data_IF_512724753498
#
_entry.id   IF_512724753498
#
_cell.length_a   1.000
_cell.length_b   1.000
_cell.length_c   1.000
_cell.angle_alpha   90.00
_cell.angle_beta   90.00
_cell.angle_gamma   90.00
#
_symmetry.space_group_name_H-M   'P 1'
#
loop_
_entity.id
_entity.type
_entity.pdbx_description
1 polymer ?
#
# COMPACT_ATOMS: atom_id res chain seq x y z
N UNK A 1 -38.89 -65.35 1.67
CA UNK A 1 -40.15 -64.82 2.68
C UNK A 1 -41.17 -63.91 2.06
N UNK A 2 -42.49 -64.57 1.81
CA UNK A 2 -43.39 -63.42 1.20
C UNK A 2 -42.86 -62.60 -0.25
N UNK A 3 -42.84 -62.87 -1.81
CA UNK A 3 -44.75 -63.49 -1.82
C UNK A 3 -46.01 -62.69 -1.90
N UNK A 4 -46.10 -62.87 -3.00
CA UNK A 4 -47.89 -62.72 -3.76
C UNK A 4 -47.96 -61.49 -5.13
N UNK A 5 -48.53 -61.50 -6.17
CA UNK A 5 -48.96 -63.06 -6.89
C UNK A 5 -49.92 -62.03 -8.06
N UNK A 6 -50.45 -62.75 -9.35
CA UNK A 6 -51.30 -62.18 -9.99
C UNK A 6 -51.06 -61.68 -11.69
N UNK A 7 -50.77 -62.53 -12.40
CA UNK A 7 -51.76 -63.52 -13.25
C UNK A 7 -52.73 -63.21 -14.22
N UNK A 8 -52.33 -63.89 -15.51
CA UNK A 8 -52.78 -64.50 -16.58
C UNK A 8 -53.71 -63.01 -17.95
N UNK A 9 -53.75 -63.56 -19.07
CA UNK A 9 -54.06 -64.56 -20.17
C UNK A 9 -53.38 -64.13 -21.55
N UNK A 10 -52.76 -65.67 -21.90
CA UNK A 10 -52.61 -65.42 -23.49
C UNK A 10 -53.97 -64.75 -24.78
N UNK A 11 -53.14 -64.71 -25.70
CA UNK A 11 -53.48 -64.44 -27.08
C UNK A 11 -52.70 -64.62 -28.52
N UNK A 12 -52.93 -65.92 -28.97
CA UNK A 12 -52.31 -65.84 -30.32
C UNK A 12 -53.26 -65.04 -31.39
N UNK A 13 -52.36 -64.64 -32.49
CA UNK A 13 -52.44 -64.53 -33.71
C UNK A 13 -51.73 -64.76 -34.65
N UNK A 14 -52.20 -65.46 -36.33
CA UNK A 14 -50.81 -66.22 -36.88
C UNK A 14 -51.34 -65.84 -38.27
N UNK A 15 -50.18 -65.43 -38.82
CA UNK A 15 -50.30 -65.71 -40.14
C UNK A 15 -49.02 -65.28 -41.22
N UNK A 16 -48.03 -66.57 -41.53
CA UNK A 16 -48.33 -67.20 -43.36
C UNK A 16 -48.07 -65.97 -44.40
N UNK A 17 -47.33 -65.69 -45.20
CA UNK A 17 -47.20 -66.81 -45.84
C UNK A 17 -46.05 -66.57 -46.85
N UNK A 18 -45.00 -67.11 -47.34
CA UNK A 18 -43.98 -67.31 -48.66
C UNK A 18 -42.75 -66.55 -48.69
N UNK A 19 -42.09 -67.66 -49.53
CA UNK A 19 -40.45 -67.20 -50.22
C UNK A 19 -40.62 -67.31 -51.87
N UNK A 20 -39.41 -66.47 -52.48
CA UNK A 20 -38.85 -66.57 -53.28
C UNK A 20 -38.07 -65.77 -53.52
N UNK A 21 -36.89 -66.62 -54.15
CA UNK A 21 -35.56 -65.91 -54.09
C UNK A 21 -35.26 -66.12 -55.34
N UNK A 22 -34.56 -65.10 -56.96
CA UNK A 22 -34.44 -65.59 -57.97
C UNK A 22 -32.94 -64.40 -58.89
N UNK A 23 -32.21 -65.03 -59.45
CA UNK A 23 -31.07 -64.18 -59.74
C UNK A 23 -31.08 -63.32 -60.86
N UNK A 24 -29.79 -62.62 -61.15
CA UNK A 24 -28.98 -61.88 -62.08
C UNK A 24 -29.42 -61.93 -63.66
N UNK A 25 -29.18 -60.40 -64.07
CA UNK A 25 -28.46 -60.46 -65.55
C UNK A 25 -27.62 -58.79 -65.56
N UNK A 26 -26.33 -59.19 -65.61
CA UNK A 26 -25.66 -57.93 -66.02
C UNK A 26 -26.38 -58.35 -67.85
N UNK A 27 -25.75 -56.96 -68.56
CA UNK A 27 -25.13 -55.88 -68.91
C UNK A 27 -25.68 -55.01 -69.98
N UNK A 28 -25.83 -53.89 -69.91
CA UNK A 28 -25.31 -52.63 -71.19
C UNK A 28 -25.20 -51.60 -70.44
N UNK A 29 -23.94 -50.74 -71.57
CA UNK A 29 -23.46 -49.89 -70.81
C UNK A 29 -23.83 -48.47 -70.23
N UNK A 30 -22.93 -48.46 -69.24
CA UNK A 30 -23.46 -46.80 -68.08
C UNK A 30 -22.83 -45.97 -69.12
N UNK A 31 -23.87 -45.37 -69.69
CA UNK A 31 -24.13 -43.88 -69.53
C UNK A 31 -23.20 -43.03 -68.63
N UNK A 32 -22.52 -42.41 -68.96
CA UNK A 32 -21.16 -41.28 -67.56
C UNK A 32 -22.71 -40.99 -66.83
N UNK A 33 -22.31 -41.32 -65.47
CA UNK A 33 -23.46 -40.94 -64.80
C UNK A 33 -23.98 -39.44 -65.10
N UNK A 34 -25.01 -38.48 -65.14
CA UNK A 34 -25.35 -37.71 -64.92
C UNK A 34 -24.88 -36.32 -64.23
N UNK A 35 -24.15 -35.39 -64.76
CA UNK A 35 -23.13 -34.79 -64.40
C UNK A 35 -24.33 -33.75 -63.04
N UNK A 36 -23.88 -33.93 -61.66
CA UNK A 36 -25.08 -33.77 -60.84
C UNK A 36 -24.63 -31.96 -60.47
N UNK A 37 -26.01 -31.44 -60.96
CA UNK A 37 -25.69 -29.74 -60.86
C UNK A 37 -25.71 -29.49 -59.22
N UNK A 38 -24.91 -28.42 -58.83
CA UNK A 38 -24.80 -28.22 -57.11
C UNK A 38 -24.60 -26.51 -56.73
N UNK A 39 -25.45 -26.13 -56.16
CA UNK A 39 -25.17 -24.51 -55.43
C UNK A 39 -24.83 -25.08 -54.34
N UNK A 40 -24.01 -24.63 -53.84
CA UNK A 40 -23.97 -24.50 -52.21
C UNK A 40 -23.66 -22.86 -51.50
N UNK A 41 -23.90 -22.63 -50.59
CA UNK A 41 -23.95 -21.03 -50.23
C UNK A 41 -22.46 -21.65 -49.02
N UNK A 42 -21.40 -21.26 -49.32
CA UNK A 42 -19.79 -21.26 -48.81
C UNK A 42 -19.80 -20.45 -47.58
N UNK A 43 -20.54 -19.10 -47.58
CA UNK A 43 -20.08 -17.83 -46.58
C UNK A 43 -21.24 -17.00 -46.59
N UNK A 44 -22.02 -16.50 -45.55
CA UNK A 44 -21.92 -16.97 -44.08
C UNK A 44 -22.46 -18.49 -44.08
N UNK A 45 -21.81 -19.09 -43.24
CA UNK A 45 -22.62 -20.44 -42.38
C UNK A 45 -23.75 -20.43 -41.79
N UNK A 46 -24.62 -21.81 -42.65
CA UNK A 46 -26.28 -21.80 -42.05
C UNK A 46 -26.09 -21.11 -40.46
N UNK A 47 -27.55 -20.89 -40.02
CA UNK A 47 -27.23 -20.09 -38.61
C UNK A 47 -26.47 -19.29 -38.21
N UNK A 48 -25.88 -18.75 -38.92
CA UNK A 48 -24.95 -17.74 -38.43
C UNK A 48 -25.33 -16.43 -37.68
N UNK A 49 -24.80 -15.86 -36.49
CA UNK A 49 -25.30 -14.57 -36.28
C UNK A 49 -24.75 -13.57 -36.75
N UNK A 50 -25.33 -12.49 -36.72
CA UNK A 50 -24.56 -11.29 -37.21
C UNK A 50 -25.10 -10.10 -36.56
N UNK A 51 -24.13 -9.05 -35.69
CA UNK A 51 -24.45 -7.36 -35.68
C UNK A 51 -25.76 -7.18 -36.66
N UNK A 52 -26.68 -6.26 -36.34
CA UNK A 52 -27.05 -5.33 -37.58
C UNK A 52 -26.26 -4.17 -37.39
N UNK A 53 -26.26 -3.73 -38.67
CA UNK A 53 -24.67 -2.80 -39.33
C UNK A 53 -23.63 -3.30 -39.90
N UNK A 54 -23.20 -4.51 -39.90
CA UNK A 54 -22.30 -5.15 -40.44
C UNK A 54 -22.47 -5.61 -42.16
N UNK A 55 -21.55 -5.41 -42.86
CA UNK A 55 -22.04 -5.95 -44.26
C UNK A 55 -21.25 -7.34 -44.13
N UNK A 56 -22.17 -8.05 -44.89
CA UNK A 56 -22.58 -9.58 -44.32
C UNK A 56 -21.51 -10.44 -45.97
N UNK A 57 -20.33 -10.75 -46.88
CA UNK A 57 -19.99 -11.42 -47.33
C UNK A 57 -21.14 -12.49 -47.58
N UNK A 58 -21.88 -12.69 -48.49
CA UNK A 58 -22.38 -13.94 -48.99
C UNK A 58 -22.02 -14.77 -50.60
N UNK A 59 -21.39 -15.54 -50.40
CA UNK A 59 -20.19 -16.42 -51.15
C UNK A 59 -21.54 -17.92 -51.95
N UNK A 60 -21.43 -17.88 -53.09
CA UNK A 60 -21.75 -19.38 -53.41
C UNK A 60 -20.93 -20.10 -54.16
N UNK A 61 -20.91 -21.53 -54.33
CA UNK A 61 -20.43 -22.32 -55.34
C UNK A 61 -20.97 -23.20 -55.69
N UNK A 62 -20.89 -23.23 -57.15
CA UNK A 62 -21.71 -24.04 -58.31
C UNK A 62 -20.85 -24.92 -58.72
N UNK A 63 -21.09 -26.05 -59.03
CA UNK A 63 -20.36 -27.23 -59.81
C UNK A 63 -21.65 -28.02 -60.96
N UNK A 64 -20.98 -28.48 -62.21
CA UNK A 64 -21.69 -29.46 -62.78
C UNK A 64 -22.10 -29.08 -63.80
N UNK A 65 -22.48 -27.53 -64.20
CA UNK A 65 -22.99 -26.53 -65.12
C UNK A 65 -22.24 -26.56 -66.37
N UNK A 66 -22.68 -26.79 -67.30
CA UNK A 66 -21.71 -26.87 -68.97
C UNK A 66 -21.67 -25.15 -69.59
N UNK A 67 -22.44 -24.61 -69.52
CA UNK A 67 -22.34 -23.10 -69.77
C UNK A 67 -22.18 -21.98 -68.81
N UNK A 68 -23.02 -20.82 -69.49
CA UNK A 68 -23.11 -19.22 -68.81
C UNK A 68 -23.96 -19.26 -67.53
N UNK A 69 -23.32 -19.70 -66.21
CA UNK A 69 -24.48 -20.09 -64.92
C UNK A 69 -24.87 -18.36 -64.51
N UNK A 70 -26.18 -18.09 -64.52
CA UNK A 70 -26.86 -17.23 -64.01
C UNK A 70 -27.02 -17.52 -62.10
N UNK A 71 -26.73 -16.83 -61.10
CA UNK A 71 -27.03 -17.10 -59.79
C UNK A 71 -27.70 -16.20 -59.54
N UNK A 72 -28.50 -15.73 -59.06
CA UNK A 72 -29.57 -15.59 -57.95
C UNK A 72 -29.42 -15.40 -56.26
N UNK A 73 -29.35 -14.25 -55.73
CA UNK A 73 -29.79 -14.61 -54.17
C UNK A 73 -30.90 -13.66 -54.21
N UNK A 74 -31.16 -14.39 -52.93
CA UNK A 74 -32.67 -13.93 -52.48
C UNK A 74 -32.72 -13.90 -50.88
N UNK A 75 -33.17 -13.11 -50.07
CA UNK A 75 -33.51 -12.92 -48.79
C UNK A 75 -35.24 -12.93 -48.27
N UNK A 76 -35.40 -13.66 -47.89
CA UNK A 76 -36.92 -14.25 -47.45
C UNK A 76 -38.17 -14.12 -48.60
N UNK A 77 -37.56 -14.75 -49.93
CA UNK A 77 -38.50 -15.25 -50.92
C UNK A 77 -38.25 -13.83 -52.08
N UNK A 78 -37.58 -12.34 -51.80
CA UNK A 78 -37.38 -11.56 -52.44
C UNK A 78 -35.68 -11.38 -53.36
N UNK A 79 -35.62 -11.74 -54.39
CA UNK A 79 -34.75 -11.88 -55.14
C UNK A 79 -33.51 -9.91 -55.11
N UNK A 80 -32.49 -10.15 -54.06
CA UNK A 80 -31.89 -9.20 -53.52
C UNK A 80 -30.61 -9.29 -54.72
N UNK A 81 -30.01 -9.44 -55.63
CA UNK A 81 -29.06 -9.61 -56.63
C UNK A 81 -28.92 -10.57 -57.93
N UNK A 82 -28.25 -10.71 -58.55
CA UNK A 82 -28.33 -11.13 -59.61
C UNK A 82 -26.97 -11.25 -60.18
N UNK A 83 -25.84 -12.27 -60.43
CA UNK A 83 -24.81 -12.16 -61.20
C UNK A 83 -24.66 -13.47 -62.36
N UNK A 84 -24.23 -13.04 -63.31
CA UNK A 84 -23.37 -14.55 -64.17
C UNK A 84 -21.85 -14.41 -64.38
N UNK A 85 -20.96 -13.42 -63.26
CA UNK A 85 -19.63 -13.52 -63.12
C UNK A 85 -19.10 -14.38 -61.95
N UNK A 86 -18.12 -14.81 -61.74
CA UNK A 86 -17.50 -15.62 -60.83
C UNK A 86 -16.30 -14.29 -60.36
N UNK A 87 -15.95 -14.55 -58.97
CA UNK A 87 -16.74 -15.03 -57.76
C UNK A 87 -18.13 -14.46 -57.57
N UNK A 88 -18.73 -15.59 -57.43
CA UNK A 88 -20.45 -15.32 -57.07
C UNK A 88 -20.62 -14.81 -55.95
N UNK A 89 -20.51 -13.42 -55.97
CA UNK A 89 -20.56 -12.86 -54.21
C UNK A 89 -21.50 -12.05 -54.36
N UNK A 90 -22.25 -11.47 -53.26
CA UNK A 90 -23.39 -10.32 -52.91
C UNK A 90 -22.67 -10.16 -51.92
N UNK A 91 -22.60 -8.45 -51.64
CA UNK A 91 -22.44 -8.03 -50.03
C UNK A 91 -23.75 -7.41 -49.61
N UNK A 92 -24.72 -7.99 -48.74
CA UNK A 92 -25.60 -7.42 -47.70
C UNK A 92 -24.63 -6.34 -46.38
N UNK A 93 -25.34 -5.41 -47.28
CA UNK A 93 -25.54 -4.02 -46.07
C UNK A 93 -26.64 -4.70 -45.16
N UNK A 94 -26.90 -5.54 -43.57
CA UNK A 94 -27.71 -5.16 -42.60
C UNK A 94 -28.18 -3.78 -41.90
N UNK A 95 -27.79 -2.50 -42.26
CA UNK A 95 -28.38 -1.66 -41.84
C UNK A 95 -29.52 -1.38 -42.15
N UNK A 96 -30.13 -1.22 -40.96
CA UNK A 96 -32.01 -1.11 -41.09
C UNK A 96 -32.79 -1.84 -41.47
N UNK A 97 -31.97 -3.10 -41.12
CA UNK A 97 -32.65 -4.46 -41.05
C UNK A 97 -33.64 -4.45 -39.49
N UNK A 98 -34.29 -5.18 -39.07
CA UNK A 98 -34.99 -5.85 -37.80
C UNK A 98 -34.49 -6.71 -37.03
N UNK A 99 -33.85 -6.84 -36.11
CA UNK A 99 -33.61 -8.49 -35.73
C UNK A 99 -34.55 -9.41 -35.76
N UNK A 100 -33.98 -10.54 -35.91
CA UNK A 100 -34.81 -11.88 -36.92
C UNK A 100 -34.08 -13.05 -37.33
N UNK A 101 -34.60 -13.87 -37.91
CA UNK A 101 -33.87 -15.03 -38.71
C UNK A 101 -35.33 -15.00 -40.32
N UNK A 102 -33.43 -14.54 -41.00
CA UNK A 102 -33.88 -14.18 -42.31
C UNK A 102 -33.47 -15.56 -43.30
N UNK A 103 -34.16 -15.96 -43.96
CA UNK A 103 -33.67 -17.40 -45.37
C UNK A 103 -32.73 -16.37 -46.60
N UNK A 104 -31.49 -16.62 -46.58
CA UNK A 104 -31.00 -16.89 -47.49
C UNK A 104 -30.88 -17.90 -48.75
N UNK A 105 -30.80 -17.27 -49.69
CA UNK A 105 -31.24 -18.77 -50.78
C UNK A 105 -30.33 -18.26 -52.20
N UNK A 106 -29.50 -19.29 -52.37
CA UNK A 106 -28.36 -18.86 -53.74
C UNK A 106 -29.85 -19.89 -54.84
N UNK A 107 -30.05 -19.14 -55.67
CA UNK A 107 -30.52 -20.24 -56.86
C UNK A 107 -29.77 -20.24 -58.47
N UNK A 108 -28.91 -21.15 -58.86
CA UNK A 108 -28.37 -21.19 -59.67
C UNK A 108 -29.15 -21.87 -60.97
N UNK A 109 -28.79 -21.21 -62.27
CA UNK A 109 -29.90 -21.62 -63.38
C UNK A 109 -29.36 -21.76 -64.53
N UNK A 110 -29.58 -23.13 -65.10
CA UNK A 110 -29.12 -23.32 -66.40
C UNK A 110 -30.04 -23.73 -66.90
N UNK A 111 -31.19 -23.32 -67.85
CA UNK A 111 -32.25 -24.17 -68.57
C UNK A 111 -32.78 -25.26 -69.06
N UNK A 112 -33.49 -26.07 -68.17
CA UNK A 112 -34.43 -25.84 -67.60
C UNK A 112 -34.28 -26.31 -65.92
N UNK A 113 -33.06 -26.32 -65.66
CA UNK A 113 -32.70 -27.02 -64.41
C UNK A 113 -31.82 -26.05 -63.27
N UNK A 114 -32.64 -26.11 -62.09
CA UNK A 114 -32.21 -25.40 -60.98
C UNK A 114 -31.60 -26.08 -60.19
N UNK A 115 -30.56 -25.48 -59.64
CA UNK A 115 -30.03 -25.93 -58.30
C UNK A 115 -29.67 -25.12 -57.36
N UNK A 116 -29.90 -25.40 -55.86
CA UNK A 116 -30.32 -24.30 -54.61
C UNK A 116 -29.92 -24.72 -53.62
N UNK A 117 -29.26 -23.38 -52.65
CA UNK A 117 -28.91 -24.07 -51.31
C UNK A 117 -30.19 -23.12 -51.08
N UNK A 118 -30.34 -23.19 -49.38
CA UNK A 118 -31.10 -22.49 -48.29
C UNK A 118 -30.16 -22.57 -47.17
N UNK A 119 -29.78 -21.54 -46.67
CA UNK A 119 -28.95 -21.30 -45.54
C UNK A 119 -30.36 -20.07 -44.39
N UNK A 120 -29.85 -20.13 -42.92
CA UNK A 120 -30.56 -19.14 -42.53
C UNK A 120 -29.56 -18.27 -41.59
N UNK A 121 -30.04 -16.85 -41.72
CA UNK A 121 -29.22 -16.10 -40.75
C UNK A 121 -29.87 -14.90 -39.89
N UNK A 122 -29.03 -14.76 -38.69
CA UNK A 122 -29.66 -14.52 -37.48
C UNK A 122 -29.07 -13.01 -37.33
N UNK A 123 -29.88 -12.12 -37.96
CA UNK A 123 -29.56 -10.85 -37.35
C UNK A 123 -30.09 -10.71 -36.05
N UNK A 124 -29.23 -10.02 -35.39
CA UNK A 124 -29.23 -9.42 -33.79
C UNK A 124 -28.62 -8.22 -33.88
N UNK A 125 -29.65 -7.46 -32.50
CA UNK A 125 -29.41 -6.16 -32.02
C UNK A 125 -28.81 -6.49 -30.76
N UNK A 126 -27.44 -6.35 -30.74
CA UNK A 126 -27.18 -6.11 -29.80
C UNK A 126 -27.04 -5.10 -29.11
N UNK A 127 -27.84 -4.31 -28.74
CA UNK A 127 -28.19 -2.70 -27.47
C UNK A 127 -27.69 -3.33 -26.26
N UNK A 128 -26.43 -3.19 -26.06
CA UNK A 128 -26.12 -3.30 -24.47
C UNK A 128 -26.83 -1.93 -23.77
N UNK A 129 -27.47 -2.09 -22.85
CA UNK A 129 -28.00 -1.04 -22.11
C UNK A 129 -27.05 -0.12 -21.48
N UNK A 130 -26.60 1.09 -21.50
CA UNK A 130 -26.62 2.07 -21.16
C UNK A 130 -26.37 1.92 -19.61
N UNK A 131 -25.21 1.81 -18.56
CA UNK A 131 -24.99 1.50 -16.94
C UNK A 131 -24.02 2.04 -16.87
N UNK A 132 -23.77 2.27 -15.35
CA UNK A 132 -22.43 3.14 -14.74
C UNK A 132 -21.20 1.85 -14.73
N UNK A 133 -20.24 2.10 -14.00
CA UNK A 133 -19.27 1.23 -14.45
C UNK A 133 -19.17 0.90 -13.33
N UNK A 134 -18.34 -0.71 -13.38
CA UNK A 134 -18.40 -1.43 -11.70
C UNK A 134 -16.82 -1.19 -11.35
N UNK A 135 -16.52 -0.35 -10.35
CA UNK A 135 -15.30 0.23 -9.91
C UNK A 135 -14.90 -0.98 -8.97
N UNK A 136 -13.52 -1.78 -9.02
CA UNK A 136 -12.92 -2.24 -7.69
C UNK A 136 -11.62 -2.27 -7.65
N UNK A 137 -11.29 -2.34 -6.29
CA UNK A 137 -10.50 -1.43 -5.78
C UNK A 137 -9.39 -2.93 -5.58
N UNK A 138 -8.09 -2.67 -5.88
CA UNK A 138 -6.75 -3.70 -4.93
C UNK A 138 -5.68 -2.65 -4.45
N UNK A 139 -6.01 -2.55 -3.13
CA UNK A 139 -4.62 -2.23 -2.40
C UNK A 139 -3.22 -2.89 -2.16
N UNK A 140 -2.04 -2.55 -2.77
CA UNK A 140 -0.72 -3.89 -2.04
C UNK A 140 0.11 -2.86 -1.55
N UNK A 141 0.45 -3.37 -0.28
CA UNK A 141 0.14 -4.55 0.60
C UNK A 141 -1.49 -3.79 1.61
N UNK A 142 -2.01 -4.68 1.60
CA UNK A 142 -3.78 -4.96 2.16
C UNK A 142 -3.69 -4.09 3.75
N UNK A 143 -2.18 -4.14 4.38
CA UNK A 143 -2.30 -3.56 5.44
C UNK A 143 -0.67 -2.78 5.56
N UNK A 144 -0.21 -2.17 6.49
CA UNK A 144 0.86 -1.36 6.52
C UNK A 144 1.08 -0.70 7.70
N UNK A 145 3.02 0.00 7.76
CA UNK A 145 2.76 0.86 8.66
C UNK A 145 2.76 2.45 7.87
N UNK A 146 3.02 3.77 8.52
CA UNK A 146 3.56 4.73 7.83
C UNK A 146 4.99 4.85 7.27
N UNK A 147 5.75 3.82 7.06
CA UNK A 147 6.89 3.85 6.24
C UNK A 147 6.58 3.17 4.91
N UNK A 148 5.02 2.33 5.03
CA UNK A 148 4.60 1.54 3.84
C UNK A 148 4.09 2.40 2.43
N UNK A 149 5.12 2.14 1.45
CA UNK A 149 4.43 2.84 -0.13
C UNK A 149 3.09 1.98 -0.03
N UNK A 150 2.15 2.27 -0.81
CA UNK A 150 0.91 1.32 -0.92
C UNK A 150 0.48 1.99 -2.20
N UNK A 151 0.15 0.74 -3.23
CA UNK A 151 -0.22 0.76 -4.69
C UNK A 151 -2.23 0.69 -4.45
N UNK A 152 -2.41 1.53 -5.26
CA UNK A 152 -4.11 2.00 -5.19
C UNK A 152 -4.43 1.13 -6.71
N UNK A 153 -4.82 0.27 -6.91
CA UNK A 153 -5.02 -0.18 -8.52
C UNK A 153 -6.60 -0.59 -8.46
N UNK A 154 -6.92 -0.17 -9.70
CA UNK A 154 -8.34 -0.08 -10.19
C UNK A 154 -8.48 -0.96 -11.31
N UNK A 155 -7.27 -1.53 -12.06
CA UNK A 155 -7.27 -2.40 -13.29
C UNK A 155 -8.40 -3.40 -13.21
N UNK A 156 -8.93 -3.79 -12.64
CA UNK A 156 -9.51 -4.51 -11.90
C UNK A 156 -11.32 -4.44 -12.23
N UNK A 157 -11.91 -3.09 -12.41
CA UNK A 157 -12.30 -2.26 -13.14
C UNK A 157 -13.09 -2.45 -14.22
N UNK A 158 -14.35 -2.81 -14.69
CA UNK A 158 -15.36 -3.09 -15.73
C UNK A 158 -16.80 -2.33 -15.98
N UNK A 159 -16.61 -2.08 -17.13
CA UNK A 159 -17.83 -1.99 -18.22
C UNK A 159 -18.30 -2.50 -18.83
N UNK A 160 -19.67 -2.96 -19.40
CA UNK A 160 -19.87 -3.84 -20.13
C UNK A 160 -19.84 -3.15 -21.36
N UNK A 161 -19.90 -1.88 -22.13
CA UNK A 161 -20.18 -1.02 -23.16
C UNK A 161 -18.70 -0.37 -22.90
N UNK A 162 -17.77 -0.10 -22.35
CA UNK A 162 -17.07 0.47 -22.32
C UNK A 162 -15.44 -0.25 -22.02
N UNK A 163 -14.44 0.00 -22.60
CA UNK A 163 -13.17 -0.75 -22.60
C UNK A 163 -12.54 -0.05 -21.28
N UNK A 164 -11.65 -0.94 -20.58
CA UNK A 164 -11.16 -0.05 -19.38
C UNK A 164 -10.15 0.92 -19.86
N UNK A 165 -9.88 1.11 -20.92
CA UNK A 165 -9.22 2.40 -21.27
C UNK A 165 -9.58 3.57 -21.71
N UNK A 166 -11.40 3.48 -21.57
CA UNK A 166 -11.98 4.58 -21.67
C UNK A 166 -12.75 5.06 -20.69
N UNK A 167 -12.73 4.40 -19.26
CA UNK A 167 -12.85 4.83 -18.19
C UNK A 167 -11.72 5.38 -16.86
N UNK A 168 -12.40 6.56 -16.88
CA UNK A 168 -11.61 7.32 -15.52
C UNK A 168 -11.57 6.98 -14.28
N UNK A 169 -11.00 6.97 -13.93
CA UNK A 169 -11.00 7.00 -12.12
C UNK A 169 -10.23 8.11 -11.14
N UNK A 170 -11.24 8.40 -9.70
CA UNK A 170 -9.88 9.12 -8.82
C UNK A 170 -10.34 8.28 -7.22
N UNK A 171 -9.58 8.95 -6.80
CA UNK A 171 -9.48 8.56 -5.39
C UNK A 171 -9.82 9.75 -4.64
N UNK A 172 -10.46 9.26 -2.96
CA UNK A 172 -10.24 9.83 -1.46
C UNK A 172 -9.78 8.73 -0.61
N UNK A 173 -8.41 8.81 -0.36
CA UNK A 173 -7.59 8.51 -0.04
C UNK A 173 -7.89 8.23 1.44
N UNK A 174 -7.95 9.26 2.07
CA UNK A 174 -8.88 9.09 3.73
C UNK A 174 -9.87 8.60 3.43
N UNK A 175 -10.85 8.99 2.52
CA UNK A 175 -12.65 8.44 3.00
C UNK A 175 -13.04 9.97 3.73
N UNK A 176 -12.75 11.15 3.39
CA UNK A 176 -13.09 12.13 4.21
C UNK A 176 -14.25 13.17 3.74
N UNK A 177 -14.74 12.61 2.16
CA UNK A 177 -15.44 13.29 0.94
C UNK A 177 -14.62 14.13 -0.02
N UNK A 178 -13.67 14.70 0.13
CA UNK A 178 -12.89 15.49 -0.72
C UNK A 178 -12.42 14.39 -2.06
N UNK A 179 -12.19 14.99 -2.64
CA UNK A 179 -10.97 14.02 -3.77
C UNK A 179 -9.74 14.41 -3.70
N UNK A 180 -8.81 13.75 -3.45
CA UNK A 180 -7.23 13.55 -4.00
C UNK A 180 -6.89 13.77 -5.07
N UNK A 181 -7.56 13.15 -5.69
CA UNK A 181 -6.75 13.05 -7.23
C UNK A 181 -8.22 13.33 -8.14
N UNK A 182 -7.76 14.12 -9.22
CA UNK A 182 -8.53 14.48 -10.44
C UNK A 182 -8.97 13.12 -11.32
N UNK A 183 -9.83 12.97 -11.85
CA UNK A 183 -10.41 12.06 -13.09
C UNK A 183 -9.65 12.03 -13.83
N UNK A 184 -8.59 10.61 -14.43
CA UNK A 184 -7.36 10.26 -14.82
C UNK A 184 -7.75 8.85 -15.67
N UNK A 185 -7.38 8.35 -16.56
CA UNK A 185 -7.04 7.07 -16.81
C UNK A 185 -6.16 5.76 -16.31
N UNK A 186 -5.47 6.34 -15.62
CA UNK A 186 -4.51 5.84 -14.60
C UNK A 186 -4.88 4.81 -13.69
N UNK A 187 -4.53 3.30 -14.01
CA UNK A 187 -5.50 2.68 -13.29
C UNK A 187 -4.97 2.10 -12.09
N UNK A 188 -3.10 2.70 -12.10
CA UNK A 188 -2.29 2.31 -10.76
C UNK A 188 -1.30 3.59 -10.56
N UNK A 189 -1.46 4.01 -8.88
CA UNK A 189 -1.06 4.89 -8.33
C UNK A 189 -1.02 4.69 -6.89
N UNK A 190 0.13 5.60 -6.33
CA UNK A 190 1.24 5.06 -5.64
C UNK A 190 0.69 6.11 -4.50
N UNK A 191 0.50 6.08 -3.31
CA UNK A 191 -0.28 6.80 -1.97
C UNK A 191 0.65 6.27 -0.62
N UNK A 192 1.01 6.88 0.39
CA UNK A 192 2.27 6.58 1.63
C UNK A 192 1.41 7.54 2.34
N UNK A 193 0.87 6.96 3.61
CA UNK A 193 0.20 7.79 4.74
C UNK A 193 1.38 8.20 5.90
N UNK A 194 1.00 8.97 6.66
CA UNK A 194 1.90 9.89 7.83
C UNK A 194 1.36 9.67 9.01
N UNK A 195 0.15 9.27 8.71
CA UNK A 195 -0.77 9.02 10.45
C UNK A 195 -0.74 7.73 10.50
N UNK A 196 -1.20 7.16 11.73
CA UNK A 196 -1.52 5.64 11.45
C UNK A 196 -3.62 6.21 12.01
N UNK A 197 -3.97 4.98 11.16
CA UNK A 197 -5.84 4.58 11.13
C UNK A 197 -6.33 3.73 10.53
N UNK A 198 -7.55 4.04 10.34
CA UNK A 198 -8.29 3.14 9.92
C UNK A 198 -9.15 4.01 8.55
N UNK A 199 -8.38 4.10 7.29
CA UNK A 199 -8.85 4.57 6.62
C UNK A 199 -9.93 4.15 5.62
N UNK A 200 -11.02 4.77 5.04
CA UNK A 200 -11.90 4.49 4.11
C UNK A 200 -11.89 4.96 3.16
N UNK A 201 -10.55 4.45 2.34
CA UNK A 201 -10.45 4.50 1.08
C UNK A 201 -11.67 4.23 -0.26
N UNK A 202 -11.72 5.63 -1.04
CA UNK A 202 -13.09 5.33 -1.77
C UNK A 202 -12.46 5.53 -3.55
N UNK A 203 -12.96 4.67 -4.18
CA UNK A 203 -12.79 4.95 -6.23
C UNK A 203 -14.17 5.55 -6.18
N UNK A 204 -13.95 6.12 -6.94
CA UNK A 204 -15.48 6.68 -8.02
C UNK A 204 -14.62 6.20 -9.49
N UNK A 205 -15.50 5.74 -10.01
CA UNK A 205 -15.25 5.04 -11.56
C UNK A 205 -16.16 6.36 -12.75
N UNK A 206 -15.67 6.67 -13.62
CA UNK A 206 -16.76 6.72 -14.80
C UNK A 206 -16.46 6.33 -16.19
N UNK A 207 -17.51 6.51 -17.01
CA UNK A 207 -17.45 5.91 -18.19
C UNK A 207 -17.55 6.50 -19.17
N UNK A 208 -17.63 6.37 -20.63
CA UNK A 208 -17.78 7.28 -21.53
C UNK A 208 -18.58 7.96 -21.51
N UNK A 209 -19.92 7.81 -21.09
CA UNK A 209 -21.27 8.24 -21.36
C UNK A 209 -21.92 9.75 -20.30
N UNK A 210 -20.41 9.16 -18.97
CA UNK A 210 -20.39 10.14 -18.19
C UNK A 210 -21.53 9.69 -16.56
N UNK A 211 -21.63 8.40 -16.61
CA UNK A 211 -22.22 7.89 -15.39
C UNK A 211 -21.17 7.45 -14.78
N UNK A 212 -21.53 7.68 -13.59
CA UNK A 212 -20.65 7.15 -12.57
C UNK A 212 -21.04 6.22 -11.38
N UNK A 213 -20.27 5.59 -10.49
CA UNK A 213 -19.87 4.46 -9.92
C UNK A 213 -18.79 4.40 -8.65
N UNK A 214 -19.47 4.18 -7.31
CA UNK A 214 -17.61 4.45 -6.20
C UNK A 214 -18.34 3.50 -5.67
N UNK A 215 -17.02 3.12 -5.00
CA UNK A 215 -16.49 1.95 -3.93
C UNK A 215 -15.64 2.28 -2.98
N UNK A 216 -15.85 1.49 -1.82
CA UNK A 216 -14.92 1.62 -0.55
C UNK A 216 -14.12 0.24 0.14
N UNK A 217 -13.30 0.38 0.34
CA UNK A 217 -12.24 -0.53 0.96
C UNK A 217 -11.75 -0.38 1.83
N UNK A 218 -11.60 -0.59 3.16
CA UNK A 218 -10.60 -0.48 4.45
C UNK A 218 -9.51 -0.65 4.31
N UNK A 219 -8.68 0.18 4.40
CA UNK A 219 -6.57 0.21 4.56
C UNK A 219 -6.60 0.53 6.54
N UNK A 220 -5.64 -0.27 7.04
CA UNK A 220 -5.13 -0.10 8.15
C UNK A 220 -3.62 0.13 7.92
N UNK A 221 -3.78 1.93 8.44
CA UNK A 221 -2.15 1.98 8.42
C UNK A 221 -1.53 2.14 10.06
N UNK A 222 -0.45 1.23 10.62
CA UNK A 222 -0.09 0.95 11.87
C UNK A 222 1.53 1.91 12.17
N UNK A 223 1.84 2.04 13.05
CA UNK A 223 3.19 2.59 13.13
C UNK A 223 4.56 1.80 12.84
N UNK A 224 5.64 2.52 12.39
CA UNK A 224 6.51 1.61 11.70
C UNK A 224 6.80 1.15 13.09
N UNK A 225 7.37 0.28 12.78
CA UNK A 225 7.61 -0.79 14.17
C UNK A 225 9.20 -0.33 13.49
N UNK A 226 9.56 0.38 14.82
CA UNK A 226 11.03 0.77 14.37
C UNK A 226 11.96 -0.17 15.76
N UNK A 227 12.86 -1.05 14.72
CA UNK A 227 13.63 -1.74 15.89
C UNK A 227 13.76 -1.24 16.89
N UNK A 228 13.33 -1.82 18.43
CA UNK A 228 13.74 -1.31 19.62
C UNK A 228 15.17 -0.60 19.44
N UNK A 229 15.63 0.65 19.60
CA UNK A 229 17.27 1.34 19.84
C UNK A 229 18.02 0.57 20.65
N UNK A 230 17.46 -0.28 21.34
CA UNK A 230 17.87 -0.61 22.97
C UNK A 230 18.06 -2.27 22.53
N UNK A 231 17.60 -2.93 21.38
CA UNK A 231 17.63 -4.39 21.41
C UNK A 231 18.44 -5.19 21.77
N UNK A 232 17.47 -5.98 23.08
CA UNK A 232 18.28 -6.84 23.77
C UNK A 232 19.15 -6.27 25.15
N UNK A 233 19.59 -5.13 24.73
CA UNK A 233 20.65 -4.12 25.93
C UNK A 233 19.44 -4.09 27.28
N UNK A 234 19.23 -4.83 28.22
CA UNK A 234 18.56 -4.18 29.17
C UNK A 234 18.66 -3.40 29.98
N UNK A 235 20.53 -3.29 30.47
CA UNK A 235 21.35 -2.92 31.38
C UNK A 235 22.83 -2.96 30.81
N UNK A 236 23.72 -2.39 31.62
CA UNK A 236 25.13 -2.39 31.19
C UNK A 236 25.82 -2.42 32.56
N UNK A 237 26.87 -2.96 32.75
CA UNK A 237 27.80 -2.52 33.76
C UNK A 237 28.97 -1.71 34.12
N UNK A 238 29.04 -0.93 34.44
CA UNK A 238 30.22 -0.08 33.69
C UNK A 238 30.68 0.46 35.30
N UNK A 239 31.56 0.99 35.77
CA UNK A 239 32.54 1.70 36.73
C UNK A 239 31.73 1.22 38.32
N UNK A 240 31.75 0.02 38.23
CA UNK A 240 30.80 -0.57 39.15
C UNK A 240 29.40 -0.57 40.03
N UNK A 241 29.26 0.00 38.67
CA UNK A 241 27.62 0.26 39.07
C UNK A 241 26.75 -0.53 37.72
N UNK A 242 25.32 -0.64 37.82
CA UNK A 242 24.56 -1.12 36.97
C UNK A 242 23.86 -0.18 35.97
N UNK A 243 23.44 0.42 34.83
CA UNK A 243 22.76 1.30 34.04
C UNK A 243 22.13 0.58 33.22
N UNK A 244 20.77 1.10 33.19
CA UNK A 244 19.63 0.30 32.61
C UNK A 244 19.25 0.91 31.46
N UNK A 245 19.22 0.81 30.38
CA UNK A 245 18.39 1.38 29.07
C UNK A 245 17.31 1.73 28.43
N UNK A 246 17.02 2.78 28.39
CA UNK A 246 15.67 3.34 27.84
C UNK A 246 15.25 4.10 26.12
N UNK A 247 14.56 2.84 25.52
CA UNK A 247 14.43 3.84 23.76
C UNK A 247 13.48 4.68 24.01
N UNK A 248 13.65 5.86 23.19
CA UNK A 248 13.07 7.41 23.09
C UNK A 248 13.29 7.19 21.69
N UNK A 249 12.08 7.31 20.59
CA UNK A 249 12.28 7.26 19.38
C UNK A 249 13.41 5.99 18.64
N UNK A 250 14.09 6.58 17.85
CA UNK A 250 15.24 5.95 17.07
C UNK A 250 16.54 5.76 18.42
N UNK A 251 16.87 6.04 19.61
CA UNK A 251 18.01 6.24 20.33
C UNK A 251 17.70 5.30 21.52
N UNK A 252 18.84 4.95 21.85
CA UNK A 252 18.57 4.22 23.06
C UNK A 252 19.90 5.16 24.16
N UNK A 253 18.91 5.10 25.21
CA UNK A 253 19.51 5.82 26.45
C UNK A 253 19.88 5.54 27.50
N UNK A 254 21.08 5.83 28.34
CA UNK A 254 21.02 5.67 29.64
C UNK A 254 19.94 5.89 30.38
N UNK A 255 19.42 5.55 31.37
CA UNK A 255 17.92 5.72 32.21
C UNK A 255 18.51 6.11 33.62
N UNK A 256 19.92 5.94 34.26
CA UNK A 256 20.64 6.48 35.02
C UNK A 256 21.43 7.40 34.72
N UNK A 257 21.90 8.26 35.75
CA UNK A 257 23.02 9.61 35.35
C UNK A 257 24.18 8.96 35.76
N UNK A 258 25.09 8.89 34.95
CA UNK A 258 26.59 8.48 35.52
C UNK A 258 27.31 8.88 36.86
N UNK A 259 27.33 7.49 37.57
CA UNK A 259 28.04 7.63 38.62
C UNK A 259 29.33 6.77 38.77
N UNK A 260 30.58 7.56 37.78
CA UNK A 260 31.62 6.92 38.46
C UNK A 260 32.77 7.70 38.81
N UNK A 261 33.87 7.44 38.88
CA UNK A 261 35.24 7.88 39.57
C UNK A 261 34.87 8.14 40.51
N UNK A 262 36.16 8.75 41.27
CA UNK A 262 36.69 9.43 42.94
C UNK A 262 35.93 10.88 42.95
N UNK A 263 34.75 10.39 43.95
CA UNK A 263 34.27 11.56 44.97
C UNK A 263 35.13 12.81 45.04
N UNK A 264 35.10 13.48 44.45
CA UNK A 264 36.00 15.04 44.85
C UNK A 264 35.14 16.05 45.97
N UNK A 265 35.84 16.85 46.93
CA UNK A 265 34.92 17.80 47.71
C UNK A 265 35.06 19.25 46.56
N UNK A 266 34.22 19.63 46.51
CA UNK A 266 33.52 20.71 45.65
C UNK A 266 35.03 22.11 46.16
N UNK A 267 35.18 21.55 46.74
CA UNK A 267 36.53 22.93 46.76
C UNK A 267 37.66 22.60 45.74
N UNK A 268 37.73 21.06 45.32
CA UNK A 268 38.80 21.03 44.58
C UNK A 268 38.23 20.88 43.34
N UNK A 269 38.97 21.31 42.35
CA UNK A 269 38.39 21.73 40.76
C UNK A 269 38.90 19.74 40.67
N UNK A 270 37.73 19.47 39.42
CA UNK A 270 38.53 18.10 38.76
C UNK A 270 39.64 18.67 37.52
N UNK A 271 40.50 17.68 37.52
CA UNK A 271 41.72 18.23 36.93
C UNK A 271 42.15 16.41 35.95
N UNK A 272 42.81 16.90 34.92
CA UNK A 272 43.42 15.82 33.69
C UNK A 272 44.41 14.97 34.90
N UNK A 273 44.48 14.13 35.05
CA UNK A 273 45.05 13.17 35.57
C UNK A 273 45.20 11.83 35.64
N UNK A 274 44.17 11.42 34.73
CA UNK A 274 43.77 10.45 34.27
C UNK A 274 42.85 9.64 35.31
N UNK A 275 42.62 9.79 36.35
CA UNK A 275 41.29 9.55 37.28
C UNK A 275 39.69 10.31 37.08
N UNK A 276 39.03 9.51 36.62
CA UNK A 276 37.15 9.96 36.54
C UNK A 276 37.11 10.71 37.83
N UNK A 277 36.84 12.04 38.02
CA UNK A 277 36.63 12.61 39.21
C UNK A 277 34.86 13.19 39.09
N UNK A 278 34.88 13.00 40.33
CA UNK A 278 32.90 13.78 40.21
C UNK A 278 32.85 14.38 41.51
N UNK A 279 31.89 15.42 41.92
CA UNK A 279 31.25 15.95 42.79
C UNK A 279 29.66 15.41 42.63
N UNK A 280 29.18 15.03 44.21
CA UNK A 280 27.95 14.94 44.83
C UNK A 280 27.75 15.86 45.66
N UNK A 281 26.52 16.25 44.66
CA UNK A 281 25.64 17.40 45.41
C UNK A 281 25.87 17.38 46.54
N UNK A 282 26.32 18.30 47.13
CA UNK A 282 26.51 18.85 48.80
C UNK A 282 27.77 18.38 49.32
N UNK A 283 28.52 18.03 48.47
CA UNK A 283 29.59 16.87 49.00
C UNK A 283 29.55 15.66 49.74
N UNK A 284 28.14 15.01 49.70
CA UNK A 284 27.70 13.89 50.14
C UNK A 284 27.58 12.76 49.11
N UNK A 285 27.84 11.79 49.14
CA UNK A 285 27.59 10.76 49.04
C UNK A 285 26.33 10.13 48.53
N UNK A 286 25.81 10.33 49.83
CA UNK A 286 24.56 9.72 49.34
C UNK A 286 23.60 10.22 48.19
N UNK A 287 23.90 11.71 47.98
CA UNK A 287 23.47 12.44 47.18
C UNK A 287 23.85 11.81 45.60
N UNK A 288 24.83 11.08 45.61
CA UNK A 288 25.47 10.52 44.10
C UNK A 288 24.53 9.35 44.09
N UNK A 289 24.65 8.03 44.87
CA UNK A 289 23.54 7.03 45.23
C UNK A 289 21.79 7.74 44.24
N UNK A 290 21.62 8.96 44.66
CA UNK A 290 20.13 9.55 44.70
C UNK A 290 20.11 10.01 42.75
N UNK A 291 21.30 10.61 42.70
CA UNK A 291 21.54 11.44 41.46
C UNK A 291 21.94 11.60 40.40
N UNK A 292 23.11 10.60 40.55
CA UNK A 292 24.54 10.90 39.71
C UNK A 292 25.82 11.83 40.38
N UNK A 293 26.29 11.28 39.66
CA UNK A 293 27.93 12.64 39.59
C UNK A 293 27.43 13.72 39.16
N UNK A 294 28.13 14.72 39.44
CA UNK A 294 28.33 15.96 38.16
C UNK A 294 29.67 16.09 38.19
N UNK A 295 29.94 16.47 36.94
CA UNK A 295 30.61 16.08 36.26
C UNK A 295 31.41 17.57 35.52
N UNK A 296 32.27 18.48 35.65
CA UNK A 296 33.22 19.43 34.74
C UNK A 296 33.11 19.29 32.96
N UNK A 297 32.37 19.93 32.50
CA UNK A 297 32.59 19.28 30.55
C UNK A 297 33.77 18.76 30.67
N UNK A 298 34.92 19.41 30.65
CA UNK A 298 35.96 18.78 29.89
C UNK A 298 36.64 17.60 30.96
N UNK A 299 35.96 17.31 32.24
CA UNK A 299 35.97 15.92 32.72
C UNK A 299 35.12 15.22 32.16
N UNK A 300 33.56 15.22 31.88
CA UNK A 300 32.75 14.69 31.18
C UNK A 300 33.33 14.25 29.69
N UNK A 301 34.25 15.10 29.07
CA UNK A 301 34.45 14.82 27.36
C UNK A 301 35.38 13.85 28.02
N UNK A 302 36.61 13.68 29.06
CA UNK A 302 37.81 12.78 29.20
C UNK A 302 38.77 13.80 28.38
N UNK A 303 38.94 15.23 28.84
CA UNK A 303 39.71 16.09 28.29
C UNK A 303 40.11 15.95 26.62
N UNK A 304 39.09 15.49 26.10
CA UNK A 304 38.96 14.86 24.30
C UNK A 304 37.54 15.77 23.88
N UNK A 305 37.99 16.79 23.41
CA UNK A 305 37.12 17.95 22.66
C UNK A 305 36.38 17.01 21.58
N UNK A 306 36.16 16.31 21.05
CA UNK A 306 35.57 15.62 20.18
C UNK A 306 33.97 15.23 20.23
N UNK A 307 32.93 16.05 19.19
CA UNK A 307 31.83 16.17 19.36
C UNK A 307 31.34 14.76 19.20
N UNK A 308 30.03 14.28 19.68
CA UNK A 308 29.75 13.04 19.56
C UNK A 308 30.57 12.10 20.41
N UNK A 309 31.78 12.61 20.75
CA UNK A 309 33.02 11.58 21.49
C UNK A 309 32.35 10.67 22.58
N UNK A 310 33.11 9.96 22.99
CA UNK A 310 32.85 8.79 24.13
C UNK A 310 32.50 9.30 25.19
N UNK A 311 33.79 10.42 25.75
CA UNK A 311 33.80 10.70 27.14
C UNK A 311 34.23 10.25 27.63
N UNK A 312 33.56 10.12 28.93
CA UNK A 312 33.59 9.40 30.19
C UNK A 312 32.32 8.28 30.02
N UNK A 313 31.84 8.19 28.74
CA UNK A 313 30.62 6.86 28.77
C UNK A 313 31.35 5.36 28.68
N UNK A 314 30.57 4.38 28.45
CA UNK A 314 30.75 3.26 28.86
C UNK A 314 31.70 3.15 27.35
N UNK A 315 32.14 2.08 26.82
CA UNK A 315 32.80 1.61 25.42
C UNK A 315 31.10 1.47 24.34
N UNK A 316 31.20 1.77 23.30
CA UNK A 316 29.62 1.77 22.39
C UNK A 316 28.85 2.90 22.42
N UNK A 317 28.97 3.44 23.97
CA UNK A 317 28.05 4.95 24.28
C UNK A 317 29.27 6.08 23.80
N UNK A 318 28.38 6.87 23.65
CA UNK A 318 28.66 8.16 23.65
C UNK A 318 27.97 9.19 24.42
N UNK A 319 28.67 11.09 25.04
CA UNK A 319 27.86 11.66 25.29
C UNK A 319 27.65 12.71 24.05
N UNK A 320 25.95 12.76 24.09
CA UNK A 320 24.82 13.11 23.24
C UNK A 320 25.40 14.28 22.82
N UNK A 321 25.67 14.62 21.22
CA UNK A 321 25.17 15.78 20.69
C UNK A 321 24.24 16.37 20.20
N UNK A 322 24.49 17.91 19.86
CA UNK A 322 23.32 18.82 20.04
C UNK A 322 21.64 18.58 19.02
N UNK A 323 22.55 17.39 18.34
CA UNK A 323 21.66 17.31 17.48
C UNK A 323 20.63 15.81 17.76
N UNK A 324 21.14 14.95 18.60
CA UNK A 324 20.85 13.94 19.35
C UNK A 324 19.67 14.56 20.52
N UNK A 325 20.31 15.36 20.95
CA UNK A 325 19.34 15.79 22.11
C UNK A 325 17.73 16.54 21.04
N UNK A 326 18.15 17.16 20.09
CA UNK A 326 16.84 17.80 19.52
C UNK A 326 16.07 16.62 18.85
N UNK A 327 16.45 15.48 18.54
CA UNK A 327 15.65 14.64 17.89
C UNK A 327 15.22 13.53 19.44
N UNK A 328 15.71 13.94 20.55
CA UNK A 328 15.20 13.39 21.80
C UNK A 328 14.21 14.17 21.99
N UNK A 329 14.33 15.42 21.75
CA UNK A 329 13.12 16.48 22.61
C UNK A 329 12.07 16.64 21.70
N UNK A 330 12.04 16.53 20.42
CA UNK A 330 11.21 16.66 19.29
C UNK A 330 10.41 14.99 19.32
N UNK A 331 11.18 13.74 19.70
CA UNK A 331 10.32 13.20 19.93
C UNK A 331 9.44 13.18 20.82
N UNK A 332 9.48 13.25 22.48
CA UNK A 332 9.07 13.53 23.36
C UNK A 332 8.23 14.23 23.81
N UNK A 333 8.14 15.25 23.05
CA UNK A 333 6.97 16.13 22.71
C UNK A 333 5.87 16.64 22.15
N UNK A 334 4.48 17.04 22.71
CA UNK A 334 2.93 16.21 21.75
C UNK A 334 2.55 17.45 20.59
N UNK A 335 3.31 18.53 20.72
CA UNK A 335 3.04 19.49 19.71
C UNK A 335 4.62 20.04 18.92
N UNK A 336 5.91 19.62 18.82
CA UNK A 336 6.67 19.92 18.27
C UNK A 336 7.79 18.37 17.82
N UNK A 337 7.47 18.12 16.34
CA UNK A 337 8.23 16.66 16.02
C UNK A 337 9.45 16.64 15.98
N UNK A 338 10.30 16.15 16.04
CA UNK A 338 11.49 15.51 15.41
C UNK A 338 11.84 16.66 14.03
N UNK A 339 12.86 17.57 13.92
CA UNK A 339 13.25 18.45 12.86
C UNK A 339 12.06 19.80 13.08
N UNK A 340 11.23 19.81 14.19
CA UNK A 340 10.94 21.21 13.95
C UNK A 340 11.95 22.35 14.44
N UNK A 341 11.62 23.65 13.71
CA UNK A 341 12.48 24.58 14.13
C UNK A 341 12.58 25.45 15.42
N UNK A 342 11.72 24.86 16.28
CA UNK A 342 11.27 24.94 17.73
C UNK A 342 12.48 24.68 18.56
N UNK A 343 13.31 23.16 17.96
CA UNK A 343 14.80 22.79 18.61
C UNK A 343 16.17 23.54 18.20
N UNK A 344 16.18 24.66 17.13
CA UNK A 344 17.08 25.43 17.05
C UNK A 344 16.95 27.01 18.20
N UNK A 345 16.09 26.94 18.50
CA UNK A 345 15.85 28.22 19.78
C UNK A 345 16.57 27.64 20.67
N UNK A 346 17.57 29.01 21.30
CA UNK A 346 17.90 28.90 22.99
C UNK A 346 16.75 29.53 24.18
N UNK A 347 17.36 29.00 25.19
CA UNK A 347 16.57 29.23 25.88
C UNK A 347 15.27 28.13 26.13
N UNK A 348 14.36 28.28 26.82
CA UNK A 348 13.15 26.81 27.09
C UNK A 348 12.30 27.35 25.33
N UNK A 349 12.20 26.10 25.89
CA UNK A 349 11.54 25.70 24.04
C UNK A 349 10.98 24.36 23.94
N UNK A 350 9.75 24.35 23.34
CA UNK A 350 9.12 23.01 23.51
C UNK A 350 8.08 23.05 24.13
N UNK A 351 6.70 22.52 24.00
CA UNK A 351 5.57 22.50 24.58
C UNK A 351 5.45 21.71 26.21
N UNK A 352 5.58 20.47 26.14
CA UNK A 352 5.85 19.37 27.36
C UNK A 352 7.02 18.49 27.38
N UNK A 353 8.05 18.39 26.23
CA UNK A 353 8.67 18.05 26.13
C UNK A 353 9.40 17.40 27.81
N UNK A 354 10.42 18.82 28.31
CA UNK A 354 10.42 18.18 29.78
C UNK A 354 9.59 17.80 30.82
N UNK A 355 8.72 18.04 30.85
CA UNK A 355 7.28 17.22 31.34
C UNK A 355 7.48 16.14 31.13
N UNK A 356 7.48 15.36 30.25
CA UNK A 356 7.29 13.96 29.36
C UNK A 356 9.28 13.62 30.05
N UNK A 357 10.17 14.17 30.35
CA UNK A 357 11.52 13.65 30.59
C UNK A 357 12.10 13.70 31.98
N UNK A 358 10.53 14.24 32.99
CA UNK A 358 11.08 14.78 34.13
C UNK A 358 10.64 13.19 35.02
N UNK A 359 11.40 13.18 36.23
CA UNK A 359 10.68 11.86 36.61
C UNK A 359 9.36 12.29 37.73
N UNK A 360 8.57 10.82 37.87
CA UNK A 360 7.37 10.80 38.25
C UNK A 360 7.59 11.45 40.14
N UNK A 361 8.40 11.63 40.93
CA UNK A 361 8.67 11.91 41.59
C UNK A 361 9.87 12.87 42.35
N UNK A 362 10.34 13.72 43.63
CA UNK A 362 11.10 14.60 43.10
C UNK A 362 11.81 15.69 43.09
N UNK A 363 10.50 16.57 42.56
CA UNK A 363 10.53 17.92 42.01
C UNK A 363 9.61 18.66 43.38
N UNK A 364 10.29 19.84 43.20
CA UNK A 364 9.41 20.70 44.03
C UNK A 364 8.08 21.42 43.59
N UNK A 365 7.14 21.50 44.41
CA UNK A 365 6.10 22.23 44.36
C UNK A 365 5.32 21.52 43.71
N UNK A 366 5.12 20.30 43.47
CA UNK A 366 4.55 19.64 42.42
C UNK A 366 4.69 19.58 41.06
N UNK A 367 5.76 19.96 41.08
CA UNK A 367 7.09 20.09 39.19
C UNK A 367 6.90 18.63 38.84
N UNK A 368 6.63 17.20 39.09
CA UNK A 368 6.88 16.44 38.73
C UNK A 368 6.43 16.05 37.40
N UNK A 369 7.43 15.21 36.51
CA UNK A 369 6.95 14.77 35.38
C UNK A 369 5.87 13.65 35.27
N UNK A 370 5.62 13.17 34.39
CA UNK A 370 4.94 12.00 34.23
C UNK A 370 5.45 10.75 33.72
N UNK A 371 7.10 11.34 33.32
CA UNK A 371 7.72 10.14 32.72
C UNK A 371 7.84 9.44 31.66
N UNK A 372 6.73 9.89 30.68
CA UNK A 372 6.20 8.97 29.49
C UNK A 372 7.16 7.65 28.62
N UNK A 373 7.98 8.36 28.12
CA UNK A 373 9.32 8.11 27.94
C UNK A 373 10.26 7.00 28.43
N UNK A 374 9.90 6.90 30.08
CA UNK A 374 11.15 6.52 30.88
C UNK A 374 12.46 7.00 31.02
N UNK A 375 12.95 8.11 30.32
CA UNK A 375 14.00 8.96 30.66
C UNK A 375 14.45 9.19 32.09
N UNK A 376 13.74 9.25 33.06
CA UNK A 376 13.68 9.59 34.01
C UNK A 376 14.58 10.47 34.63
N UNK A 377 14.48 11.85 34.08
CA UNK A 377 14.86 13.18 34.68
C UNK A 377 15.20 13.35 36.05
N UNK A 378 16.27 13.47 36.99
CA UNK A 378 15.96 13.86 38.59
C UNK A 378 16.35 15.16 38.70
N UNK A 379 15.57 15.71 39.60
CA UNK A 379 16.00 17.38 39.90
C UNK A 379 17.46 17.26 40.80
N UNK A 380 18.45 16.92 39.79
CA UNK A 380 19.56 16.30 41.01
C UNK A 380 20.55 18.08 41.63
N UNK A 381 20.01 19.11 41.23
CA UNK A 381 20.31 20.25 40.88
C UNK A 381 21.89 20.67 40.10
N UNK A 382 22.67 21.51 40.58
CA UNK A 382 23.92 21.31 39.90
C UNK A 382 25.20 21.97 40.58
N UNK A 383 26.45 22.19 40.35
CA UNK A 383 27.19 22.80 40.84
C UNK A 383 28.14 24.21 39.63
N UNK A 384 28.31 25.14 40.37
CA UNK A 384 28.65 26.75 39.42
C UNK A 384 30.13 26.40 39.89
N UNK A 385 31.03 26.75 39.25
CA UNK A 385 32.08 27.17 40.02
C UNK A 385 32.78 28.57 40.59
N UNK A 386 32.89 28.53 41.79
CA UNK A 386 32.58 30.15 43.05
C UNK A 386 31.71 30.29 43.37
N UNK A 387 30.43 29.41 43.09
CA UNK A 387 29.50 29.53 43.94
C UNK A 387 29.00 28.25 44.70
N UNK A 388 27.97 27.91 44.50
CA UNK A 388 27.94 26.63 45.36
C UNK A 388 26.97 25.86 44.72
N UNK A 389 26.86 24.52 45.20
CA UNK A 389 25.19 23.80 44.64
C UNK A 389 24.29 24.98 44.54
N UNK A 390 23.70 24.35 43.91
CA UNK A 390 21.83 24.73 43.55
C UNK A 390 20.88 23.84 42.85
N UNK A 391 19.64 24.35 43.15
CA UNK A 391 19.03 23.83 42.57
C UNK A 391 17.99 22.54 42.75
N UNK A 392 18.47 21.82 43.80
CA UNK A 392 18.22 20.32 44.33
C UNK A 392 16.51 20.54 44.58
N UNK A 393 15.93 19.04 43.64
CA UNK A 393 14.44 19.47 44.05
C UNK A 393 13.60 20.22 42.47
N UNK A 394 14.33 21.39 42.38
CA UNK A 394 14.23 22.35 41.53
C UNK A 394 14.59 22.51 39.99
N UNK A 395 15.43 21.67 39.92
CA UNK A 395 16.15 21.54 38.63
C UNK A 395 17.17 20.54 38.28
N UNK A 396 17.64 20.32 37.10
CA UNK A 396 18.81 19.38 36.76
C UNK A 396 19.27 19.63 35.29
N UNK A 397 20.69 19.68 34.89
CA UNK A 397 21.11 20.29 33.80
C UNK A 397 21.65 18.45 33.20
N UNK A 398 22.24 18.70 32.34
CA UNK A 398 22.62 17.93 31.09
C UNK A 398 23.64 18.11 30.05
N UNK A 399 24.67 18.17 29.86
CA UNK A 399 26.11 18.68 29.02
C UNK A 399 25.18 17.55 28.00
N UNK A 400 26.05 18.99 26.54
CA UNK A 400 25.92 17.96 25.19
C UNK A 400 27.70 17.97 25.11
N UNK A 401 28.16 17.50 24.14
CA UNK A 401 29.35 17.27 23.61
C UNK A 401 29.97 18.79 22.76
N UNK A 402 28.64 19.07 22.73
CA UNK A 402 28.98 20.92 21.81
C UNK A 402 29.41 21.95 22.72
N UNK A 403 30.63 21.92 22.43
CA UNK A 403 31.05 23.37 22.87
C UNK A 403 31.51 24.55 21.63
N UNK A 404 31.86 25.88 22.22
CA UNK A 404 32.49 27.27 21.44
C UNK A 404 33.93 27.55 21.88
N UNK A 405 34.41 28.66 21.05
CA UNK A 405 35.58 28.66 21.17
C UNK A 405 35.77 29.32 22.67
N UNK A 406 35.06 30.36 23.25
CA UNK A 406 34.96 31.00 24.69
C UNK A 406 34.95 30.27 25.60
N UNK A 407 35.18 28.56 26.24
CA UNK A 407 35.12 28.00 26.95
C UNK A 407 33.22 27.84 27.52
N UNK A 408 32.50 27.62 26.83
CA UNK A 408 31.33 27.24 26.72
C UNK A 408 31.02 25.96 26.54
N UNK A 409 30.01 25.54 26.79
CA UNK A 409 29.55 24.39 26.54
C UNK A 409 27.93 24.27 26.32
N UNK A 410 26.94 23.90 25.54
CA UNK A 410 26.33 23.46 25.64
C UNK A 410 25.46 22.62 26.31
N UNK A 411 23.92 22.76 26.94
CA UNK A 411 24.12 21.75 27.93
C UNK A 411 22.00 22.19 28.16
N UNK A 412 21.31 21.17 28.19
CA UNK A 412 19.96 21.19 28.64
C UNK A 412 19.57 21.00 30.20
N UNK A 413 18.39 22.18 30.64
CA UNK A 413 17.95 22.21 31.82
C UNK A 413 16.80 21.83 31.95
N UNK A 414 16.32 21.17 32.90
CA UNK A 414 14.69 21.00 33.39
C UNK A 414 14.73 21.51 34.57
N UNK A 415 13.45 22.11 34.27
CA UNK A 415 12.77 22.92 35.59
C UNK A 415 11.46 22.50 36.19
N UNK A 416 11.43 22.26 38.17
CA UNK A 416 9.80 21.82 38.26
C UNK A 416 8.76 22.81 37.49
N UNK A 417 8.89 24.15 37.25
CA UNK A 417 8.07 24.91 37.32
C UNK A 417 7.85 25.23 35.55
N UNK A 418 8.47 24.56 34.45
CA UNK A 418 8.46 24.83 33.13
C UNK A 418 8.01 22.76 32.78
N UNK A 419 7.25 23.03 31.57
CA UNK A 419 6.28 21.60 31.04
C UNK A 419 7.49 21.56 29.75
N UNK A 420 8.13 22.53 29.29
CA UNK A 420 9.64 22.68 28.17
C UNK A 420 10.63 22.60 28.93
N UNK A 421 11.92 22.39 27.95
CA UNK A 421 13.24 21.97 28.28
C UNK A 421 13.79 23.04 27.33
N UNK A 422 14.62 23.55 28.28
CA UNK A 422 15.71 24.76 28.02
C UNK A 422 17.34 24.61 27.21
N UNK A 423 17.55 25.12 26.34
CA UNK A 423 19.03 24.78 26.10
C UNK A 423 19.91 26.34 26.02
N UNK A 424 21.05 26.15 26.49
CA UNK A 424 21.95 27.44 26.63
C UNK A 424 23.20 26.69 26.69
N UNK A 425 24.41 27.69 26.41
CA UNK A 425 25.72 27.92 26.89
C UNK A 425 25.54 27.91 28.05
N UNK A 426 26.80 26.72 29.04
CA UNK A 426 27.16 27.16 30.46
C UNK A 426 28.91 26.98 30.08
N UNK A 427 29.44 27.81 31.30
CA UNK A 427 31.08 27.99 31.17
C UNK A 427 31.18 26.39 31.61
N UNK A 428 32.28 25.73 30.93
CA UNK A 428 32.74 24.31 31.49
C UNK A 428 33.16 24.26 32.37
N UNK A 429 33.07 24.76 33.26
CA UNK A 429 33.99 24.75 34.74
C UNK A 429 32.61 24.45 35.68
N UNK A 430 30.99 24.44 35.43
CA UNK A 430 30.10 24.08 36.24
C UNK A 430 30.23 22.17 35.46
N UNK A 431 29.51 22.12 36.99
CA UNK A 431 29.30 20.69 37.20
C UNK A 431 27.78 19.88 37.12
N UNK A 432 27.68 19.29 35.99
CA UNK A 432 26.17 18.57 35.90
C UNK A 432 26.29 17.47 35.39
N UNK A 433 24.97 17.22 35.00
CA UNK A 433 24.56 15.49 35.15
C UNK A 433 25.13 15.09 34.12
N UNK A 434 25.58 14.00 33.79
CA UNK A 434 25.75 13.22 32.44
C UNK A 434 24.72 11.86 31.99
N UNK A 435 24.26 11.85 30.63
CA UNK A 435 23.88 10.65 30.14
C UNK A 435 24.34 10.80 28.71
N UNK A 436 24.26 8.77 28.67
CA UNK A 436 25.22 8.66 27.40
C UNK A 436 23.91 8.47 26.54
N UNK A 437 24.37 8.33 25.03
CA UNK A 437 23.73 7.28 24.05
C UNK A 437 24.25 6.52 23.69
N UNK A 438 23.44 5.30 23.07
CA UNK A 438 24.20 4.32 22.42
C UNK A 438 25.25 4.92 21.12
N UNK A 439 26.07 4.16 20.36
CA UNK A 439 26.22 4.61 18.97
C UNK A 439 25.57 3.69 17.91
#
# INVERSE_FOLDING_TARGET
MKNKYGHIILAFTLALIFVFNACKKENDGEDPAPVQKSCEIVNPFDSSQVQIGEIISIEAVVSGFGQTVLLAFSIDSTQVFETGETPYEFSWDTDGWLPGTYMLRADAFEDPVIASDEITIILIDTIIPLQPPVPVINIIPEAGTTDTIFTFDASASYDQEDSLTDLLFRWDYEGDGEWDTEFSNITALEHKYVHVGHYHVRLEAMDSDSMTADTVISLVVSHSVNPDPCEGIISIPYGGKVYHTVPVGNQCWLRENLDIGVMLNSADPQSNNQVIEKYCYNDDSTNCEKYGGLYMWNEMMNYIPLQGGKGICPVGWHVPGDDEWKELEGTVDTQFGVGDPEWDKSSFRGYDAGKHLKSLLGWASGGNGNNLYGFKALAAGYWESGFAFTGEGEETHFWSSMHDSGHNADSRALQYDKDGISRTYQWEEAAFSVRCIKD
#
